data_IF_862348202384
#
_entry.id   IF_862348202384
#
_cell.length_a   1.000
_cell.length_b   1.000
_cell.length_c   1.000
_cell.angle_alpha   90.00
_cell.angle_beta   90.00
_cell.angle_gamma   90.00
#
_symmetry.space_group_name_H-M   'P 1'
#
loop_
_entity.id
_entity.type
_entity.pdbx_description
1 polymer ?
#
# COMPACT_ATOMS: atom_id res chain seq x y z
N UNK A 1 4.36 48.87 5.30
CA UNK A 1 5.59 48.15 5.34
C UNK A 1 5.10 46.76 6.07
N UNK A 2 5.15 47.09 7.32
CA UNK A 2 4.88 45.89 8.57
C UNK A 2 3.54 45.45 8.48
N UNK A 3 2.56 45.97 8.40
CA UNK A 3 0.99 45.55 8.28
C UNK A 3 0.84 44.65 6.69
N UNK A 4 1.79 44.87 5.63
CA UNK A 4 1.69 43.98 4.46
C UNK A 4 2.26 42.71 4.86
N UNK A 5 3.96 42.70 5.24
CA UNK A 5 4.46 41.59 5.91
C UNK A 5 3.24 40.97 6.56
N UNK A 6 2.55 40.99 7.89
CA UNK A 6 1.63 40.18 8.37
C UNK A 6 0.65 40.08 8.34
N UNK A 7 0.22 40.45 6.81
CA UNK A 7 -1.31 39.79 6.03
C UNK A 7 -0.58 38.66 5.38
N UNK A 8 0.73 38.79 4.70
CA UNK A 8 1.47 37.72 4.03
C UNK A 8 1.82 36.59 4.40
N UNK A 9 1.90 37.08 5.88
CA UNK A 9 2.08 35.65 6.91
C UNK A 9 1.13 34.95 7.12
N UNK A 10 0.29 36.10 7.61
CA UNK A 10 -0.98 35.20 7.39
C UNK A 10 -1.97 33.89 6.80
N UNK A 11 -1.89 34.48 5.28
CA UNK A 11 -2.17 33.81 4.54
C UNK A 11 -1.48 32.63 4.67
N UNK A 12 -0.07 32.26 5.02
CA UNK A 12 0.79 31.48 4.57
C UNK A 12 0.15 30.44 5.94
N UNK A 13 -0.32 31.16 6.93
CA UNK A 13 -0.74 29.78 7.99
C UNK A 13 -1.57 29.85 7.61
N UNK A 14 -2.70 30.37 7.53
CA UNK A 14 -4.09 29.76 6.84
C UNK A 14 -4.06 28.53 6.12
N UNK A 15 -2.97 29.20 4.82
CA UNK A 15 -2.94 27.88 3.73
C UNK A 15 -2.10 26.60 4.29
N UNK A 16 -1.75 26.43 5.28
CA UNK A 16 -1.08 25.42 6.11
C UNK A 16 -2.22 24.70 6.84
N UNK A 17 -2.69 25.44 6.94
CA UNK A 17 -4.00 24.81 8.44
C UNK A 17 -5.15 24.19 7.33
N UNK A 18 -5.27 25.10 6.26
CA UNK A 18 -6.56 24.45 4.81
C UNK A 18 -5.73 23.21 4.64
N UNK A 19 -4.70 22.88 4.30
CA UNK A 19 -4.17 21.51 3.43
C UNK A 19 -4.24 20.93 4.39
N UNK A 20 -3.76 21.07 5.82
CA UNK A 20 -3.87 20.01 7.06
C UNK A 20 -5.48 19.00 6.95
N UNK A 21 -6.08 20.47 7.12
CA UNK A 21 -7.37 20.43 7.50
C UNK A 21 -8.18 19.19 6.12
N UNK A 22 -7.66 19.66 5.10
CA UNK A 22 -8.29 19.12 3.51
C UNK A 22 -7.70 17.58 3.62
N UNK A 23 -6.82 17.43 4.07
CA UNK A 23 -5.93 16.09 4.46
C UNK A 23 -6.49 15.46 5.32
N UNK A 24 -6.84 15.67 6.53
CA UNK A 24 -7.51 15.08 7.68
C UNK A 24 -9.14 14.51 7.23
N UNK A 25 -9.60 15.55 6.37
CA UNK A 25 -11.03 15.25 5.89
C UNK A 25 -11.04 14.40 4.82
N UNK A 26 -10.04 13.46 4.10
CA UNK A 26 -9.86 13.06 2.90
C UNK A 26 -9.81 13.40 1.66
N UNK A 27 -9.95 14.58 1.59
CA UNK A 27 -9.74 15.78 0.21
C UNK A 27 -8.41 15.79 -0.23
N UNK A 28 -7.10 14.84 -0.22
CA UNK A 28 -5.97 14.95 -0.49
C UNK A 28 -5.30 15.04 -1.53
N UNK A 29 -6.38 15.22 -2.61
CA UNK A 29 -5.98 16.23 -4.12
C UNK A 29 -6.32 17.47 -3.86
N UNK A 30 -7.31 18.26 -2.77
CA UNK A 30 -7.08 19.61 -2.88
C UNK A 30 -5.96 20.03 -1.86
N UNK A 31 -5.80 19.07 -0.90
CA UNK A 31 -4.35 19.15 0.16
C UNK A 31 -3.07 19.38 -0.58
N UNK A 32 -3.11 18.52 -1.98
CA UNK A 32 -2.06 18.36 -2.40
C UNK A 32 -1.69 19.75 -3.32
N UNK A 33 -3.02 19.99 -3.66
CA UNK A 33 -2.63 21.58 -4.77
C UNK A 33 -2.47 22.50 -4.01
N UNK A 34 -2.86 22.15 -2.68
CA UNK A 34 -2.68 23.79 -1.74
C UNK A 34 -1.12 23.85 -1.31
N UNK A 35 -0.12 22.21 -1.30
CA UNK A 35 1.13 22.18 -0.60
C UNK A 35 1.60 22.77 -1.59
N UNK A 36 1.63 22.18 -3.07
CA UNK A 36 2.25 22.97 -4.30
C UNK A 36 1.96 24.31 -4.01
N UNK A 37 1.17 24.95 -4.19
CA UNK A 37 0.84 26.21 -3.71
C UNK A 37 1.71 27.20 -2.40
N UNK A 38 1.96 26.66 -1.70
CA UNK A 38 2.83 26.37 -0.23
C UNK A 38 3.81 26.87 -0.95
N UNK A 39 4.22 25.51 -1.47
CA UNK A 39 5.85 25.37 -1.98
C UNK A 39 6.04 26.48 -2.92
N UNK A 40 5.60 26.74 -3.64
CA UNK A 40 5.33 27.91 -4.39
C UNK A 40 5.67 29.59 -3.92
N UNK A 41 4.69 29.65 -2.74
CA UNK A 41 5.24 30.76 -2.30
C UNK A 41 6.23 30.92 -1.04
N UNK A 42 6.44 30.11 -0.66
CA UNK A 42 7.44 29.91 0.23
C UNK A 42 8.92 30.04 -0.21
N UNK A 43 9.26 28.76 -1.45
CA UNK A 43 10.10 29.17 -2.41
C UNK A 43 10.20 30.95 -2.41
N UNK A 44 9.74 31.72 -3.33
CA UNK A 44 8.79 32.78 -3.71
C UNK A 44 9.63 34.08 -2.69
N UNK A 45 9.41 33.83 -1.33
CA UNK A 45 9.34 34.76 -0.41
C UNK A 45 11.82 34.04 0.33
N UNK A 46 11.87 33.40 0.18
CA UNK A 46 13.32 33.27 0.49
C UNK A 46 12.98 31.97 1.44
N UNK A 47 12.46 31.58 1.80
CA UNK A 47 11.83 30.43 3.18
C UNK A 47 11.88 29.00 2.42
N UNK A 48 13.47 28.78 2.10
CA UNK A 48 14.03 27.70 0.97
C UNK A 48 13.46 26.78 1.93
N UNK A 49 14.70 26.25 3.42
CA UNK A 49 13.93 25.27 3.78
C UNK A 49 12.44 24.98 4.41
N UNK A 50 11.60 25.66 4.89
CA UNK A 50 10.36 25.19 4.72
C UNK A 50 10.16 24.69 3.36
N UNK A 51 10.03 25.27 2.42
CA UNK A 51 9.90 24.95 0.73
C UNK A 51 10.34 23.67 0.13
N UNK A 52 11.55 23.42 1.05
CA UNK A 52 11.85 21.79 0.96
C UNK A 52 11.46 20.53 1.55
N UNK A 53 10.90 21.25 2.71
CA UNK A 53 9.40 20.66 3.42
C UNK A 53 8.45 19.79 3.20
N UNK A 54 8.15 20.77 2.43
CA UNK A 54 6.73 20.85 1.63
C UNK A 54 7.25 19.92 0.27
N UNK A 55 7.89 20.10 -0.51
CA UNK A 55 8.49 19.70 -1.52
C UNK A 55 8.92 18.00 -1.56
N UNK A 56 9.45 17.70 -0.29
CA UNK A 56 9.21 15.79 0.25
C UNK A 56 8.26 15.57 0.56
N UNK A 57 7.18 16.11 1.15
CA UNK A 57 5.60 15.35 1.46
C UNK A 57 5.09 15.41 0.43
N UNK A 58 5.09 16.39 -0.84
CA UNK A 58 4.41 16.51 -1.87
C UNK A 58 4.47 15.41 -2.87
N UNK A 59 6.16 15.26 -2.84
CA UNK A 59 6.53 14.06 -3.40
C UNK A 59 6.14 12.41 -2.93
N UNK A 60 6.11 12.35 -1.61
CA UNK A 60 5.72 11.30 -0.97
C UNK A 60 4.00 11.30 -1.10
N UNK A 61 3.41 11.68 -0.79
CA UNK A 61 2.01 11.73 -1.27
C UNK A 61 1.89 11.78 -2.66
N UNK A 62 2.87 12.11 -3.66
CA UNK A 62 2.14 11.39 -5.26
C UNK A 62 3.00 10.42 -5.46
N UNK A 63 3.74 9.75 -4.77
CA UNK A 63 4.02 8.27 -5.09
C UNK A 63 2.94 7.19 -4.78
N UNK A 64 2.38 7.59 -3.42
CA UNK A 64 1.49 7.07 -2.73
C UNK A 64 -0.13 7.17 -3.89
N UNK A 65 -0.19 8.16 -4.88
CA UNK A 65 -1.26 7.71 -5.37
C UNK A 65 -0.89 7.54 -6.32
N UNK A 66 0.28 7.54 -7.32
CA UNK A 66 0.70 6.52 -8.77
C UNK A 66 0.78 5.63 -8.38
N UNK A 67 0.91 4.49 -6.42
CA UNK A 67 0.97 3.42 -6.52
C UNK A 67 -0.22 3.06 -6.61
N UNK A 68 -1.23 3.65 -5.81
CA UNK A 68 -2.92 3.69 -5.85
C UNK A 68 -3.38 3.21 -7.26
N UNK A 69 -3.48 4.39 -8.09
CA UNK A 69 -3.20 4.30 -9.39
C UNK A 69 -3.16 3.21 -10.61
N UNK A 70 -1.96 2.80 -10.19
CA UNK A 70 -1.14 1.54 -11.21
C UNK A 70 -1.97 0.24 -10.37
N UNK A 71 -2.31 0.34 -8.67
CA UNK A 71 -2.74 -0.97 -8.53
C UNK A 71 -4.77 -0.91 -9.52
N UNK A 72 -5.08 0.21 -9.30
CA UNK A 72 -6.70 0.69 -10.12
C UNK A 72 -6.33 -0.12 -11.63
N UNK A 73 -5.46 0.63 -12.19
CA UNK A 73 -5.66 0.41 -13.55
C UNK A 73 -4.87 -1.63 -14.22
N UNK A 74 -4.28 -2.04 -13.04
CA UNK A 74 -4.53 -3.54 -13.16
C UNK A 74 -5.58 -4.52 -13.19
N UNK A 75 -5.85 -3.58 -12.22
CA UNK A 75 -7.46 -4.58 -11.13
C UNK A 75 -8.34 -5.04 -12.06
N UNK A 76 -8.78 -4.31 -13.26
CA UNK A 76 -9.98 -4.43 -14.61
C UNK A 76 -9.12 -5.80 -15.21
N UNK A 77 -8.04 -6.04 -16.11
CA UNK A 77 -7.21 -6.89 -16.37
C UNK A 77 -7.55 -8.35 -15.76
N UNK A 78 -6.85 -8.26 -14.05
CA UNK A 78 -6.75 -9.21 -13.78
C UNK A 78 -8.19 -9.49 -13.22
N UNK A 79 -9.29 -9.00 -13.28
CA UNK A 79 -10.38 -9.36 -13.23
C UNK A 79 -10.86 -10.61 -14.08
N UNK A 80 -10.39 -9.67 -15.35
CA UNK A 80 -11.07 -10.26 -17.09
C UNK A 80 -10.11 -11.88 -17.14
N UNK A 81 -8.66 -12.19 -16.49
CA UNK A 81 -7.90 -12.90 -16.65
C UNK A 81 -8.53 -14.16 -15.34
N UNK A 82 -9.12 -13.42 -14.48
CA UNK A 82 -9.97 -14.68 -13.46
C UNK A 82 -8.65 -15.25 -12.68
N UNK A 83 -8.00 -14.00 -12.90
CA UNK A 83 -6.56 -14.83 -11.52
C UNK A 83 -7.85 -13.96 -10.14
N UNK A 84 -8.46 -14.68 -9.58
CA UNK A 84 -9.03 -14.07 -8.28
C UNK A 84 -8.16 -13.55 -7.45
N UNK A 85 -6.73 -14.54 -7.32
CA UNK A 85 -6.04 -14.43 -5.83
C UNK A 85 -5.55 -12.64 -6.27
N UNK A 86 -5.16 -12.23 -7.55
CA UNK A 86 -4.40 -11.22 -7.88
C UNK A 86 -5.72 -10.28 -7.68
N UNK A 87 -6.81 -10.30 -7.78
CA UNK A 87 -7.61 -9.30 -7.68
C UNK A 87 -7.86 -9.30 -6.29
N UNK A 88 -8.17 -9.80 -5.29
CA UNK A 88 -7.99 -9.81 -4.12
C UNK A 88 -7.07 -9.10 -3.65
N UNK A 89 -5.54 -9.19 -3.72
CA UNK A 89 -4.66 -8.45 -3.62
C UNK A 89 -4.64 -7.17 -3.38
N UNK A 90 -5.14 -6.97 -4.98
CA UNK A 90 -5.06 -5.30 -5.42
C UNK A 90 -6.30 -4.16 -5.04
N UNK A 91 -7.12 -5.43 -4.72
CA UNK A 91 -8.69 -4.83 -3.75
C UNK A 91 -7.90 -4.00 -2.29
N UNK A 92 -7.21 -5.40 -2.03
CA UNK A 92 -6.57 -5.05 -0.29
C UNK A 92 -5.71 -3.81 -0.64
N UNK A 93 -4.62 -3.60 -1.15
CA UNK A 93 -3.42 -2.56 -1.41
C UNK A 93 -3.74 -1.53 -1.90
N UNK A 94 -5.32 -1.67 -2.80
CA UNK A 94 -6.05 0.12 -3.08
C UNK A 94 -6.34 0.71 -1.79
N UNK A 95 -7.34 -0.19 -0.87
CA UNK A 95 -8.01 -0.17 0.52
C UNK A 95 -6.65 0.73 1.44
N UNK A 96 -5.88 -0.35 1.52
CA UNK A 96 -4.77 0.19 2.49
C UNK A 96 -3.94 1.51 1.93
N UNK A 97 -3.92 2.02 1.05
CA UNK A 97 -3.37 3.33 0.15
C UNK A 97 -4.28 3.90 0.26
N UNK A 98 -5.59 3.95 -0.35
CA UNK A 98 -6.42 5.10 0.43
C UNK A 98 -6.63 5.18 1.84
N UNK A 99 -6.51 3.89 2.19
CA UNK A 99 -6.26 4.66 3.96
C UNK A 99 -5.69 5.53 4.59
N UNK A 100 -3.82 5.44 3.62
CA UNK A 100 -2.50 6.17 3.93
C UNK A 100 -3.34 7.72 3.55
N UNK A 101 -3.64 7.29 2.05
CA UNK A 101 -4.16 8.87 1.83
C UNK A 101 -5.39 9.24 2.90
N UNK A 102 -5.72 9.21 3.85
CA UNK A 102 -7.18 9.26 4.37
C UNK A 102 -8.78 9.11 3.68
N UNK A 103 -8.57 8.72 2.74
CA UNK A 103 -9.81 8.92 1.50
C UNK A 103 -10.56 7.34 1.86
N UNK A 104 -11.40 7.74 2.92
CA UNK A 104 -12.46 6.76 3.50
C UNK A 104 -13.44 6.40 2.84
N UNK A 105 -13.48 7.30 1.32
CA UNK A 105 -14.69 6.71 0.55
C UNK A 105 -14.49 5.60 -0.16
N UNK A 106 -12.73 5.71 -0.83
CA UNK A 106 -12.06 4.47 -1.65
C UNK A 106 -11.94 3.41 -0.42
N UNK A 107 -11.77 3.41 0.64
CA UNK A 107 -11.28 2.66 1.72
C UNK A 107 -12.87 1.61 1.41
N UNK A 108 -14.12 2.32 1.86
CA UNK A 108 -15.14 1.36 2.23
C UNK A 108 -15.35 0.81 0.84
N UNK A 109 -15.18 1.21 -0.36
CA UNK A 109 -15.31 0.51 -1.67
C UNK A 109 -14.86 -0.31 -1.89
N UNK A 110 -13.24 0.25 -1.94
CA UNK A 110 -12.54 -1.22 -2.02
C UNK A 110 -12.30 -2.46 -0.97
N UNK A 111 -12.83 -2.14 -0.09
CA UNK A 111 -12.75 -2.68 1.68
C UNK A 111 -14.65 -3.97 1.07
N UNK A 112 -15.20 -3.48 0.69
CA UNK A 112 -16.58 -4.31 0.35
C UNK A 112 -16.64 -4.89 -0.99
N UNK A 113 -16.08 -4.28 -2.39
CA UNK A 113 -15.36 -4.97 -3.63
C UNK A 113 -14.97 -6.44 -3.05
N UNK A 114 -13.71 -5.72 -2.22
CA UNK A 114 -13.21 -7.45 -2.00
C UNK A 114 -14.03 -8.27 -1.15
N UNK A 115 -15.18 -8.12 -0.09
CA UNK A 115 -15.79 -9.11 0.30
C UNK A 115 -16.84 -9.47 -0.57
N UNK A 116 -17.33 -8.45 -1.52
CA UNK A 116 -18.17 -9.22 -2.78
C UNK A 116 -17.67 -10.24 -3.56
N UNK A 117 -16.27 -9.79 -3.80
CA UNK A 117 -15.52 -10.66 -4.87
C UNK A 117 -15.04 -12.10 -4.52
N UNK A 118 -14.26 -12.06 -2.99
CA UNK A 118 -14.39 -13.30 -2.53
C UNK A 118 -15.57 -14.14 -2.26
N UNK A 119 -16.55 -13.66 -1.58
CA UNK A 119 -17.91 -14.54 -1.79
C UNK A 119 -18.39 -15.19 -2.67
N UNK A 120 -18.70 -14.24 -3.84
CA UNK A 120 -18.86 -14.16 -5.49
C UNK A 120 -17.88 -15.94 -5.58
N UNK A 121 -17.09 -15.73 -5.84
CA UNK A 121 -15.86 -16.73 -5.84
C UNK A 121 -15.89 -17.89 -5.21
N UNK A 122 -16.90 -18.22 -4.01
CA UNK A 122 -16.86 -19.16 -3.17
C UNK A 122 -15.51 -19.32 -2.51
N UNK A 123 -14.73 -18.33 -1.86
CA UNK A 123 -13.39 -18.63 -1.57
C UNK A 123 -13.61 -19.07 -0.29
N UNK A 124 -13.41 -20.62 0.25
CA UNK A 124 -12.89 -20.93 0.98
C UNK A 124 -11.70 -20.48 1.73
N UNK A 125 -11.46 -19.98 2.88
CA UNK A 125 -10.85 -19.95 3.55
C UNK A 125 -9.73 -20.66 3.64
N UNK A 126 -10.35 -22.22 4.35
CA UNK A 126 -9.26 -23.47 4.72
C UNK A 126 -9.20 -23.85 3.13
N UNK A 127 -9.49 -23.63 2.13
CA UNK A 127 -9.14 -23.55 0.77
C UNK A 127 -7.66 -23.20 0.52
N UNK A 128 -7.95 -21.90 1.04
CA UNK A 128 -6.70 -20.26 0.75
C UNK A 128 -5.53 -20.84 1.80
N UNK A 129 -5.85 -21.51 2.94
CA UNK A 129 -4.81 -22.46 3.88
C UNK A 129 -4.15 -23.46 3.74
N UNK A 130 -5.07 -24.36 3.20
CA UNK A 130 -4.70 -25.62 2.66
C UNK A 130 -3.64 -25.14 1.30
N UNK A 131 -3.90 -24.02 0.40
CA UNK A 131 -3.52 -23.67 -0.83
C UNK A 131 -1.70 -23.14 0.07
N UNK A 132 -1.98 -22.51 0.56
CA UNK A 132 -0.63 -21.86 1.69
C UNK A 132 0.46 -23.45 2.27
N UNK A 133 -0.12 -24.10 2.71
CA UNK A 133 0.12 -25.05 3.13
C UNK A 133 1.16 -25.85 1.89
N UNK A 134 0.43 -26.05 1.03
CA UNK A 134 0.95 -27.07 -0.39
C UNK A 134 2.20 -25.76 -1.43
N UNK A 135 1.87 -24.70 -1.28
CA UNK A 135 3.10 -23.97 -1.18
C UNK A 135 3.86 -23.64 -1.05
N UNK A 136 4.06 -24.04 0.55
CA UNK A 136 5.55 -23.75 1.21
C UNK A 136 6.45 -25.15 1.49
N UNK A 137 5.08 -26.16 0.79
CA UNK A 137 5.55 -27.70 0.88
C UNK A 137 6.71 -27.46 -0.62
N UNK A 138 6.02 -26.88 -1.29
CA UNK A 138 6.68 -27.19 -2.99
C UNK A 138 7.83 -26.13 -2.47
N UNK A 139 7.84 -24.79 -1.71
CA UNK A 139 9.12 -24.10 -1.51
C UNK A 139 10.10 -24.90 -0.55
N UNK A 140 9.43 -25.64 0.06
CA UNK A 140 11.06 -26.64 1.05
C UNK A 140 11.79 -27.89 -0.26
N UNK A 141 10.45 -27.97 -1.04
CA UNK A 141 11.45 -28.66 -2.15
C UNK A 141 12.00 -28.63 -2.97
N UNK A 142 11.73 -26.83 -3.51
CA UNK A 142 12.57 -26.30 -4.24
C UNK A 142 14.32 -26.00 -3.86
N UNK A 143 13.77 -25.30 -2.46
CA UNK A 143 15.55 -25.57 -1.47
C UNK A 143 15.90 -26.81 -1.36
N UNK A 144 15.60 -28.03 -1.27
CA UNK A 144 16.12 -29.20 -1.34
C UNK A 144 16.99 -29.22 -2.49
N UNK A 145 16.08 -29.10 -3.65
CA UNK A 145 16.67 -29.01 -5.29
C UNK A 145 17.43 -27.76 -5.46
N UNK A 146 18.01 -27.05 -4.60
CA UNK A 146 18.75 -26.25 -4.36
C UNK A 146 18.76 -25.28 -5.92
N UNK A 147 16.98 -25.05 -6.03
CA UNK A 147 16.10 -23.94 -6.97
C UNK A 147 15.49 -22.99 -5.83
N UNK A 148 16.86 -21.97 -5.69
CA UNK A 148 16.45 -20.73 -4.64
C UNK A 148 15.47 -19.57 -5.11
N UNK A 149 15.32 -19.48 -6.95
CA UNK A 149 14.72 -18.78 -7.40
C UNK A 149 12.81 -19.31 -7.29
N UNK A 150 12.73 -20.48 -7.47
CA UNK A 150 11.74 -21.05 -7.42
C UNK A 150 10.86 -21.20 -6.11
N UNK A 151 12.27 -21.42 -5.01
CA UNK A 151 11.47 -21.25 -3.55
C UNK A 151 11.51 -19.36 -3.50
N UNK A 152 12.09 -18.65 -3.93
CA UNK A 152 11.43 -17.28 -3.30
C UNK A 152 10.55 -17.07 -3.84
N UNK A 153 9.72 -17.58 -4.92
CA UNK A 153 8.83 -16.85 -5.68
C UNK A 153 7.52 -17.23 -4.75
N UNK A 154 7.70 -19.27 -4.19
CA UNK A 154 6.95 -19.81 -3.64
C UNK A 154 6.25 -18.93 -2.35
N UNK A 155 7.44 -18.82 -1.50
CA UNK A 155 7.57 -17.99 0.11
C UNK A 155 6.99 -16.81 -0.70
N UNK A 156 7.11 -15.99 -1.76
CA UNK A 156 6.71 -14.66 -1.61
C UNK A 156 4.90 -14.86 -1.87
N UNK A 157 4.49 -16.28 -2.41
CA UNK A 157 2.99 -16.30 -2.63
C UNK A 157 2.36 -16.70 -1.13
N UNK A 158 3.16 -17.60 -0.39
CA UNK A 158 2.36 -17.82 0.66
C UNK A 158 2.51 -16.38 1.38
N UNK A 159 3.72 -15.74 1.36
CA UNK A 159 3.65 -14.58 2.30
C UNK A 159 2.20 -13.72 1.93
N UNK A 160 1.81 -13.54 0.77
CA UNK A 160 0.76 -12.83 -0.26
C UNK A 160 -0.53 -13.62 0.61
N UNK A 161 -0.85 -14.70 1.01
CA UNK A 161 -1.48 -15.44 1.10
C UNK A 161 -2.12 -15.35 2.82
N UNK A 162 -0.63 -15.19 3.28
CA UNK A 162 -1.16 -15.02 4.65
C UNK A 162 -1.53 -13.57 5.07
N UNK A 163 -1.04 -12.65 4.58
CA UNK A 163 -1.64 -11.20 4.26
C UNK A 163 -2.98 -11.08 4.24
N UNK A 164 -3.23 -12.18 2.91
CA UNK A 164 -4.95 -11.99 2.53
C UNK A 164 -5.52 -12.20 3.46
N UNK A 165 -5.20 -13.62 4.44
CA UNK A 165 -5.70 -14.30 5.56
C UNK A 165 -6.22 -13.42 6.92
N UNK A 166 -5.23 -12.68 7.33
CA UNK A 166 -5.09 -11.77 8.26
C UNK A 166 -6.26 -10.56 8.33
N UNK A 167 -6.42 -10.24 6.66
CA UNK A 167 -7.97 -9.41 6.75
C UNK A 167 -9.62 -9.76 6.66
N UNK A 168 -9.43 -11.30 6.66
CA UNK A 168 -10.31 -12.21 6.42
C UNK A 168 -10.72 -12.90 7.55
N UNK A 169 -9.67 -13.29 8.15
CA UNK A 169 -9.54 -14.00 9.35
C UNK A 169 -10.59 -13.18 10.82
N UNK A 170 -11.10 -13.98 11.91
CA UNK A 170 -11.30 -13.69 13.07
C UNK A 170 -9.99 -13.02 13.98
N UNK A 171 -10.61 -11.79 14.44
CA UNK A 171 -9.37 -11.04 14.88
C UNK A 171 -8.67 -11.78 16.13
N UNK A 172 -8.89 -12.92 16.77
CA UNK A 172 -8.02 -13.90 17.39
C UNK A 172 -6.97 -14.26 16.50
N UNK A 173 -6.89 -14.79 15.31
CA UNK A 173 -5.96 -15.25 14.74
C UNK A 173 -5.39 -14.47 13.62
N UNK A 174 -5.57 -13.32 13.84
CA UNK A 174 -5.03 -12.38 12.87
C UNK A 174 -3.18 -11.92 13.34
N UNK A 175 -2.85 -12.49 14.55
CA UNK A 175 -1.77 -12.44 14.83
C UNK A 175 -0.85 -13.43 14.42
N UNK A 176 -1.60 -14.46 14.28
CA UNK A 176 -1.22 -15.85 13.73
C UNK A 176 -0.90 -15.91 12.36
N UNK A 177 -1.52 -14.90 11.52
CA UNK A 177 -1.49 -14.83 10.16
C UNK A 177 -0.41 -13.62 9.76
N UNK A 178 -0.63 -12.39 10.80
CA UNK A 178 0.71 -11.25 10.69
C UNK A 178 2.09 -12.25 11.17
N UNK A 179 2.38 -13.33 12.19
CA UNK A 179 3.26 -13.78 12.52
C UNK A 179 4.11 -14.93 10.70
N UNK A 180 2.64 -15.54 10.88
CA UNK A 180 3.03 -16.54 9.19
C UNK A 180 3.22 -15.10 8.20
N UNK A 181 3.18 -14.76 7.44
CA UNK A 181 3.28 -13.58 6.65
C UNK A 181 4.92 -13.06 7.03
N UNK A 182 5.46 -12.67 7.69
CA UNK A 182 6.62 -12.35 8.47
C UNK A 182 7.71 -13.53 8.71
N UNK A 183 7.33 -14.82 9.15
CA UNK A 183 8.21 -15.42 8.66
C UNK A 183 8.76 -16.27 7.29
N UNK A 184 7.35 -16.22 6.00
CA UNK A 184 7.82 -16.39 4.89
C UNK A 184 8.68 -15.33 4.18
N UNK A 185 8.16 -13.64 4.70
CA UNK A 185 9.00 -12.66 4.35
C UNK A 185 10.71 -12.85 4.38
N UNK A 186 10.95 -13.41 5.69
CA UNK A 186 12.42 -13.70 6.64
C UNK A 186 12.58 -15.39 4.87
N UNK A 187 12.17 -16.34 5.12
CA UNK A 187 12.27 -17.27 4.13
C UNK A 187 12.89 -16.69 3.08
N UNK A 188 12.10 -15.54 2.37
CA UNK A 188 12.44 -15.52 1.05
C UNK A 188 13.54 -14.40 0.93
N UNK A 189 13.56 -13.70 2.15
CA UNK A 189 14.99 -13.08 2.07
C UNK A 189 16.35 -13.60 2.11
N UNK A 190 16.50 -14.90 3.35
CA UNK A 190 17.33 -15.82 3.39
C UNK A 190 18.18 -16.49 2.33
N UNK A 191 17.08 -16.79 1.33
CA UNK A 191 17.28 -17.35 -0.07
C UNK A 191 17.86 -16.39 -1.36
N UNK A 192 17.18 -15.05 -1.25
CA UNK A 192 17.38 -13.41 -2.05
C UNK A 192 19.02 -13.56 -2.05
N UNK A 193 19.74 -13.57 -0.62
CA UNK A 193 20.75 -13.43 -0.55
C UNK A 193 21.88 -14.71 -1.07
N UNK A 194 21.34 -15.80 -1.06
CA UNK A 194 21.99 -16.84 -1.38
C UNK A 194 22.04 -17.26 -2.82
N UNK A 195 21.12 -16.76 -3.84
CA UNK A 195 20.94 -16.52 -5.05
C UNK A 195 22.23 -15.59 -5.38
N UNK A 196 22.18 -13.78 -4.66
CA UNK A 196 23.14 -12.84 -4.57
C UNK A 196 24.70 -13.13 -4.84
N UNK A 197 24.88 -14.11 -3.83
CA UNK A 197 26.21 -14.61 -3.38
C UNK A 197 27.20 -16.18 -4.69
N UNK A 198 25.84 -16.32 -5.83
CA UNK A 198 26.03 -17.16 -6.51
C UNK A 198 26.61 -16.55 -7.67
N UNK A 199 26.38 -15.14 -7.85
CA UNK A 199 27.01 -14.35 -8.63
C UNK A 199 27.84 -13.01 -8.28
#
# INVERSE_FOLDING_TARGET
MQEELTRKEKKVIDYKIEAAELFVTGKYEESLALMKKLNRILNNSGRWEEADIYREKIIQIEEIIDERNDYIKRLKPEINRGDYYTVLRLYNSIAVISRALNDKESVEIYTKEFKDYAEKNQLDLDALDLRRELLEEKANQAVERQDFKEAVDLYGECEKISLLLVDIVQPEKEEDELWKAEYFRLKKSEFFEKIAKKH
#
